data_IF_240014474693
#
_entry.id   IF_240014474693
#
_cell.length_a   1.000
_cell.length_b   1.000
_cell.length_c   1.000
_cell.angle_alpha   90.00
_cell.angle_beta   90.00
_cell.angle_gamma   90.00
#
_symmetry.space_group_name_H-M   'P 1'
#
loop_
_entity.id
_entity.type
_entity.pdbx_description
1 polymer ?
#
# COMPACT_ATOMS: atom_id res chain seq x y z
N UNK A 1 -1.42 21.38 -9.47
CA UNK A 1 -1.55 20.99 -8.08
C UNK A 1 -0.04 20.58 -7.36
N UNK A 2 0.39 20.95 -6.46
CA UNK A 2 1.63 20.33 -5.73
C UNK A 2 1.32 18.76 -5.26
N UNK A 3 1.92 17.86 -5.93
CA UNK A 3 2.02 16.63 -5.40
C UNK A 3 2.91 16.73 -3.95
N UNK A 4 2.42 16.38 -3.40
CA UNK A 4 3.42 16.30 -1.63
C UNK A 4 4.10 14.76 -2.17
N UNK A 5 5.83 14.87 -1.66
CA UNK A 5 6.51 14.49 -1.71
C UNK A 5 6.26 13.12 -0.74
N UNK A 6 5.15 12.84 0.14
CA UNK A 6 5.13 11.85 1.16
C UNK A 6 4.38 10.77 0.61
N UNK A 7 4.24 9.51 1.21
CA UNK A 7 3.88 8.22 1.21
C UNK A 7 3.28 8.26 2.21
N UNK A 8 2.02 7.98 1.76
CA UNK A 8 0.53 7.53 2.52
C UNK A 8 0.49 6.30 2.79
N UNK A 9 0.16 5.60 4.19
CA UNK A 9 0.05 4.06 4.42
C UNK A 9 -1.51 4.17 5.15
N UNK A 10 -2.31 3.94 4.38
CA UNK A 10 -4.16 4.02 4.41
C UNK A 10 -4.36 2.58 5.81
N UNK A 11 -4.19 2.91 7.32
CA UNK A 11 -4.79 1.94 8.39
C UNK A 11 -6.53 1.92 8.28
N UNK A 12 -6.96 0.97 8.47
CA UNK A 12 -8.65 0.92 8.56
C UNK A 12 -8.72 -0.13 9.68
N UNK A 13 -9.69 -0.10 10.89
CA UNK A 13 -9.76 -1.06 11.84
C UNK A 13 -9.46 -2.54 11.03
N UNK A 14 -8.93 -3.74 11.73
CA UNK A 14 -8.61 -4.65 11.09
C UNK A 14 -8.08 -4.77 10.07
N UNK A 15 -6.78 -3.74 9.93
CA UNK A 15 -5.30 -4.19 8.95
C UNK A 15 -4.29 -4.98 9.48
N UNK A 16 -3.89 -5.47 8.49
CA UNK A 16 -2.94 -6.46 9.45
C UNK A 16 -1.62 -6.05 9.36
N UNK A 17 -1.40 -6.12 10.81
CA UNK A 17 -0.16 -5.52 11.51
C UNK A 17 1.29 -5.45 10.66
N UNK A 18 1.95 -6.83 9.92
CA UNK A 18 2.69 -6.96 9.77
C UNK A 18 2.64 -6.07 8.32
N UNK A 19 2.33 -6.43 7.13
CA UNK A 19 1.57 -5.64 6.07
C UNK A 19 1.78 -4.20 5.80
N UNK A 20 1.18 -3.53 7.57
CA UNK A 20 1.50 -2.14 7.25
C UNK A 20 2.69 -1.59 8.02
N UNK A 21 2.97 -2.49 9.17
CA UNK A 21 4.02 -1.82 9.63
C UNK A 21 5.53 -2.00 8.93
N UNK A 22 5.35 -2.97 8.71
CA UNK A 22 6.60 -3.26 8.11
C UNK A 22 7.28 -2.83 6.74
N UNK A 23 6.05 -1.78 5.62
CA UNK A 23 6.28 -0.98 4.80
C UNK A 23 6.52 0.49 5.40
N UNK A 24 6.19 0.61 6.43
CA UNK A 24 6.45 1.76 7.16
C UNK A 24 7.73 2.25 7.56
N UNK A 25 8.12 1.12 8.38
CA UNK A 25 9.57 0.97 8.77
C UNK A 25 10.55 0.63 7.57
N UNK A 26 10.59 0.25 6.73
CA UNK A 26 11.29 -0.14 5.68
C UNK A 26 11.19 1.45 4.76
N UNK A 27 10.41 2.47 4.35
CA UNK A 27 9.94 3.23 3.63
C UNK A 27 11.01 4.22 4.45
N UNK A 28 10.99 3.87 5.89
CA UNK A 28 11.32 5.03 6.26
C UNK A 28 12.93 5.23 6.85
N UNK A 29 13.67 3.73 6.85
CA UNK A 29 14.99 3.28 6.65
C UNK A 29 15.40 3.93 5.48
N UNK A 30 14.49 4.37 4.24
CA UNK A 30 14.88 4.72 2.94
C UNK A 30 14.92 6.34 3.14
N UNK A 31 14.83 7.01 3.86
CA UNK A 31 14.51 8.06 4.16
C UNK A 31 13.04 9.03 3.40
N UNK A 32 12.28 8.00 3.05
CA UNK A 32 10.84 8.86 2.58
C UNK A 32 10.20 9.25 3.41
N UNK A 33 9.74 10.43 3.50
CA UNK A 33 8.23 10.48 4.21
C UNK A 33 7.21 10.01 4.17
N UNK A 34 6.89 9.05 5.39
CA UNK A 34 5.90 8.27 5.34
C UNK A 34 4.87 8.60 6.59
N UNK A 35 3.18 8.57 5.73
CA UNK A 35 2.83 9.09 7.03
C UNK A 35 1.71 8.30 6.72
N UNK A 36 1.60 7.90 8.85
CA UNK A 36 0.05 7.00 8.69
C UNK A 36 -1.13 7.29 8.53
N UNK A 37 -2.11 6.99 8.03
CA UNK A 37 -3.31 7.57 7.83
C UNK A 37 -4.62 7.14 8.33
N UNK A 38 -5.14 7.24 9.00
CA UNK A 38 -6.61 6.87 9.76
C UNK A 38 -7.26 7.32 9.03
N UNK A 39 -8.30 5.85 8.27
CA UNK A 39 -9.18 5.71 7.61
C UNK A 39 -10.67 5.81 8.39
N UNK A 40 -10.58 5.13 9.48
CA UNK A 40 -11.66 4.73 10.84
C UNK A 40 -11.65 5.80 11.91
N UNK A 41 -10.40 6.59 11.97
CA UNK A 41 -9.90 7.46 13.19
C UNK A 41 -8.38 7.86 13.60
N UNK A 42 -8.04 8.24 14.29
CA UNK A 42 -7.12 8.63 15.15
C UNK A 42 -6.24 7.64 15.56
N UNK A 43 -6.83 6.59 16.07
CA UNK A 43 -6.71 5.35 16.68
C UNK A 43 -7.28 4.29 16.02
N UNK A 44 -6.13 3.56 15.07
CA UNK A 44 -6.64 2.46 14.88
C UNK A 44 -6.03 1.06 14.77
N UNK A 45 -6.95 -0.41 15.58
CA UNK A 45 -6.93 -1.40 15.75
C UNK A 45 -6.85 -2.18 14.94
N UNK A 46 -5.75 -2.87 14.46
CA UNK A 46 -5.04 -4.59 13.43
C UNK A 46 -5.97 -5.37 14.11
N UNK A 47 -5.67 -6.33 13.09
CA UNK A 47 -6.47 -7.58 13.05
C UNK A 47 -5.94 -8.39 14.18
N UNK A 48 -5.19 -8.42 14.78
CA UNK A 48 -4.22 -9.38 16.11
C UNK A 48 -4.23 -8.50 17.27
N UNK A 49 -4.88 -7.07 17.22
CA UNK A 49 -5.47 -6.32 18.77
C UNK A 49 -4.07 -5.24 19.01
N UNK A 50 -3.18 -4.85 18.05
CA UNK A 50 -2.09 -3.66 18.06
C UNK A 50 -3.13 -2.58 17.83
N UNK A 51 -3.01 -1.43 19.11
CA UNK A 51 -3.51 -0.06 18.76
C UNK A 51 -2.64 0.64 18.48
N UNK A 52 -2.74 1.63 16.92
CA UNK A 52 -1.55 2.32 16.72
C UNK A 52 -2.56 3.68 16.52
N UNK A 53 -1.41 4.97 17.10
CA UNK A 53 -1.70 6.10 16.36
C UNK A 53 -1.36 6.92 15.24
N UNK A 54 -2.58 6.81 14.48
CA UNK A 54 -2.02 7.99 13.43
C UNK A 54 -1.35 9.02 13.47
N UNK A 55 -0.51 9.22 12.11
CA UNK A 55 -0.34 10.94 12.21
C UNK A 55 -1.04 12.21 11.31
N UNK A 56 -2.01 11.39 10.98
CA UNK A 56 -2.91 12.42 9.97
C UNK A 56 -4.49 11.03 10.12
N UNK A 57 -5.71 11.80 9.94
CA UNK A 57 -6.95 11.42 9.58
C UNK A 57 -6.86 11.49 8.36
N UNK A 58 -7.85 10.20 7.59
CA UNK A 58 -8.09 10.96 5.80
C UNK A 58 -9.09 12.10 5.31
N UNK A 59 -9.68 12.72 6.30
CA UNK A 59 -10.56 13.21 6.35
C UNK A 59 -9.55 15.16 6.30
N UNK A 60 -8.42 15.21 6.83
CA UNK A 60 -7.28 16.34 6.98
C UNK A 60 -6.29 15.89 5.63
N UNK A 61 -6.11 15.11 4.90
CA UNK A 61 -5.97 14.93 3.91
C UNK A 61 -6.56 15.71 2.05
N UNK A 62 -7.89 16.17 2.50
CA UNK A 62 -8.28 16.93 1.36
C UNK A 62 -7.73 17.53 0.37
N UNK A 63 -8.04 16.88 -1.20
CA UNK A 63 -7.36 17.68 -1.86
C UNK A 63 -5.51 17.51 -2.09
N UNK A 64 -5.37 16.52 -1.34
CA UNK A 64 -3.66 16.36 -1.52
C UNK A 64 -3.47 15.31 -2.32
N UNK A 65 -2.30 15.17 -2.95
CA UNK A 65 -1.86 14.12 -3.76
C UNK A 65 -0.56 13.66 -3.59
N UNK A 66 -0.18 12.31 -2.85
CA UNK A 66 1.14 11.97 -2.21
C UNK A 66 1.47 11.90 -3.26
N UNK A 67 3.59 11.33 -3.25
CA UNK A 67 3.76 10.30 -4.13
C UNK A 67 3.28 9.04 -4.16
N UNK A 68 3.31 8.60 -3.20
CA UNK A 68 2.60 6.94 -3.31
C UNK A 68 1.40 7.57 -2.01
N UNK A 69 0.65 6.09 -2.73
CA UNK A 69 -0.62 5.43 -1.58
C UNK A 69 -0.48 4.35 -1.50
N UNK A 70 -0.40 3.24 -0.32
CA UNK A 70 -0.48 2.11 0.50
C UNK A 70 -1.58 1.50 0.75
N UNK A 71 -2.38 0.15 0.84
CA UNK A 71 -3.05 -0.11 1.26
C UNK A 71 -2.80 -1.67 2.18
N UNK A 72 -2.53 -1.52 2.82
CA UNK A 72 -2.70 -2.74 3.76
C UNK A 72 -3.56 -4.25 3.56
N UNK A 73 -3.20 -5.10 3.76
CA UNK A 73 -4.60 -6.15 3.98
C UNK A 73 -4.86 -6.69 5.41
N UNK A 74 -5.87 -7.66 5.41
CA UNK A 74 -6.00 -7.69 7.06
C UNK A 74 -7.78 -7.34 6.73
N UNK A 75 -8.23 -8.39 7.49
CA UNK A 75 -9.74 -8.62 7.66
C UNK A 75 -10.47 -8.39 8.92
N UNK A 76 -11.24 -7.09 8.83
CA UNK A 76 -12.14 -6.20 8.04
C UNK A 76 -11.63 -5.25 7.31
N UNK A 77 -10.20 -4.76 7.71
CA UNK A 77 -9.64 -3.64 6.87
C UNK A 77 -9.74 -3.26 5.56
N UNK A 78 -9.53 -4.28 4.78
CA UNK A 78 -9.27 -4.06 3.62
C UNK A 78 -10.68 -3.70 2.98
N UNK A 79 -11.61 -4.74 3.62
CA UNK A 79 -13.18 -4.17 3.57
C UNK A 79 -14.20 -2.55 4.06
N UNK A 80 -12.93 -1.85 5.05
CA UNK A 80 -13.11 -0.56 5.25
C UNK A 80 -12.70 0.15 4.52
N UNK A 81 -11.30 0.11 4.00
CA UNK A 81 -10.84 0.34 2.85
C UNK A 81 -11.91 0.57 1.97
N UNK A 82 -12.26 -0.48 1.11
CA UNK A 82 -13.06 -0.67 -0.08
C UNK A 82 -14.21 0.58 0.09
N UNK A 83 -14.62 0.73 1.16
CA UNK A 83 -16.14 0.92 1.54
C UNK A 83 -16.15 2.38 1.69
N UNK A 84 -14.88 3.26 1.58
CA UNK A 84 -14.82 4.10 1.87
C UNK A 84 -14.29 5.04 0.77
N UNK A 85 -15.78 5.44 0.15
CA UNK A 85 -15.58 6.46 -1.08
C UNK A 85 -14.31 7.32 -1.65
N UNK A 86 -13.63 7.87 -0.43
CA UNK A 86 -12.73 9.29 -0.20
C UNK A 86 -11.05 8.19 -0.46
N UNK A 87 -11.02 7.40 0.25
CA UNK A 87 -10.17 6.36 -0.07
C UNK A 87 -9.49 6.03 -1.52
N UNK A 88 -10.80 5.47 -2.32
CA UNK A 88 -10.92 5.14 -3.67
C UNK A 88 -10.67 6.48 -4.71
N UNK A 89 -11.09 7.89 -3.95
CA UNK A 89 -10.89 9.31 -5.06
C UNK A 89 -9.53 9.41 -4.75
N UNK A 90 -8.71 9.07 -3.23
CA UNK A 90 -7.24 9.26 -3.21
C UNK A 90 -6.35 8.30 -4.30
N UNK A 91 -6.60 6.98 -4.26
CA UNK A 91 -6.36 6.05 -4.89
C UNK A 91 -5.94 6.45 -6.42
N UNK A 92 -7.34 6.82 -7.43
CA UNK A 92 -7.46 7.19 -8.21
C UNK A 92 -6.62 8.72 -8.51
N UNK A 93 -6.80 9.36 -7.54
CA UNK A 93 -5.85 10.63 -7.87
C UNK A 93 -4.27 10.90 -7.75
N UNK A 94 -4.49 9.42 -6.95
CA UNK A 94 -2.72 9.35 -6.88
C UNK A 94 -2.30 8.60 -8.15
N UNK A 95 -2.95 8.34 -8.36
CA UNK A 95 -2.46 7.07 -10.15
C UNK A 95 -2.50 8.18 -11.38
N UNK A 96 -3.82 9.04 -11.41
CA UNK A 96 -3.73 9.95 -12.39
C UNK A 96 -2.75 10.71 -12.65
N UNK A 97 -2.01 11.38 -10.65
CA UNK A 97 -0.64 12.10 -10.90
C UNK A 97 0.52 11.25 -10.77
N UNK A 98 0.21 10.07 -11.65
CA UNK A 98 1.74 9.17 -12.09
C UNK A 98 2.18 8.73 -10.78
N UNK A 99 2.07 8.95 -9.50
CA UNK A 99 2.17 8.54 -8.13
C UNK A 99 1.91 6.79 -7.98
N UNK A 100 2.97 6.38 -6.94
CA UNK A 100 2.89 4.99 -6.95
C UNK A 100 1.35 4.48 -5.94
N UNK A 101 1.26 3.47 -6.63
CA UNK A 101 0.13 2.64 -6.23
C UNK A 101 0.13 1.65 -4.97
N UNK A 102 0.23 1.01 -4.39
CA UNK A 102 1.09 -0.01 -3.53
C UNK A 102 -0.03 -1.03 -3.09
N UNK A 103 -0.43 -2.40 -3.28
CA UNK A 103 -1.75 -2.80 -2.16
C UNK A 103 -1.48 -4.81 -2.01
N UNK A 104 -1.43 -5.16 -0.99
CA UNK A 104 -0.62 -6.17 -0.64
C UNK A 104 -2.02 -6.92 0.05
N UNK A 105 -1.70 -8.49 -0.25
CA UNK A 105 -2.66 -9.36 0.68
C UNK A 105 -4.25 -9.44 -0.35
N UNK A 106 -5.24 -8.70 0.58
CA UNK A 106 -6.52 -8.86 -0.06
C UNK A 106 -6.60 -7.35 -0.50
N UNK A 107 -5.84 -6.54 -0.30
CA UNK A 107 -6.18 -4.84 -0.62
C UNK A 107 -5.74 -4.51 -1.99
N UNK A 108 -5.26 -5.34 -3.15
CA UNK A 108 -5.33 -5.13 -4.40
C UNK A 108 -6.84 -5.74 -5.11
N UNK A 109 -7.72 -6.10 -4.32
CA UNK A 109 -9.31 -6.08 -4.78
C UNK A 109 -9.66 -4.32 -4.76
N UNK A 110 -9.27 -4.00 -3.72
CA UNK A 110 -9.72 -2.44 -4.06
C UNK A 110 -9.31 -1.45 -5.57
N UNK A 111 -7.84 -1.67 -5.86
CA UNK A 111 -7.56 -1.08 -6.94
C UNK A 111 -8.01 -1.46 -7.77
N UNK A 112 -8.19 -3.02 -7.87
CA UNK A 112 -9.09 -4.07 -8.91
C UNK A 112 -10.53 -3.69 -9.30
N UNK A 113 -10.87 -3.35 -8.04
CA UNK A 113 -12.90 -2.55 -8.16
C UNK A 113 -12.63 -0.88 -8.65
N UNK A 114 -11.75 -0.77 -8.58
CA UNK A 114 -11.76 1.02 -9.41
C UNK A 114 -11.18 1.18 -10.72
N UNK A 115 -10.51 -0.10 -11.44
CA UNK A 115 -10.81 -0.73 -12.66
C UNK A 115 -9.36 -0.52 -13.16
N UNK A 116 -8.14 0.01 -11.85
CA UNK A 116 -6.67 0.81 -12.10
C UNK A 116 -5.99 -0.73 -12.53
N UNK A 117 -6.27 -1.76 -12.60
CA UNK A 117 -5.55 -3.24 -12.94
C UNK A 117 -6.00 -3.47 -14.51
N UNK A 118 -6.46 -3.03 -15.00
CA UNK A 118 -6.98 -3.36 -16.20
C UNK A 118 -6.04 -3.54 -17.26
N UNK A 119 -5.77 -4.50 -17.95
CA UNK A 119 -4.32 -4.79 -18.56
C UNK A 119 -3.14 -4.46 -17.98
N UNK A 120 -3.01 -4.85 -17.08
CA UNK A 120 -1.79 -4.70 -15.88
C UNK A 120 -1.77 -6.47 -15.24
N UNK A 121 -0.40 -6.78 -15.42
CA UNK A 121 -0.31 -7.75 -13.99
C UNK A 121 -0.17 -7.52 -13.03
N UNK A 122 -1.17 -8.80 -12.11
CA UNK A 122 -1.11 -8.19 -10.54
C UNK A 122 -1.56 -9.89 -9.93
N UNK A 123 -1.11 -9.52 -8.48
CA UNK A 123 -1.30 -10.71 -7.69
C UNK A 123 -1.89 -10.18 -6.26
N UNK A 124 -2.84 -11.08 -5.54
CA UNK A 124 -3.31 -10.73 -4.25
C UNK A 124 -3.41 -11.82 -3.23
N UNK A 125 -3.69 -11.87 -2.21
CA UNK A 125 -3.83 -13.00 -1.22
C UNK A 125 -4.85 -14.20 -1.73
N UNK A 126 -4.72 -15.45 -2.10
CA UNK A 126 -5.18 -16.18 -3.08
C UNK A 126 -7.08 -16.64 -2.73
N UNK A 127 -7.77 -16.60 -3.34
CA UNK A 127 -8.96 -16.37 -3.15
C UNK A 127 -9.64 -14.53 -3.31
N UNK A 128 -8.90 -13.94 -3.86
CA UNK A 128 -8.97 -12.87 -3.89
C UNK A 128 -9.26 -11.93 -5.57
N UNK A 129 -8.79 -13.04 -6.67
CA UNK A 129 -8.25 -13.14 -7.77
C UNK A 129 -9.54 -12.32 -8.26
N UNK A 130 -10.68 -12.75 -8.05
CA UNK A 130 -12.16 -12.24 -8.98
C UNK A 130 -12.34 -10.98 -8.37
N UNK A 131 -11.45 -10.17 -8.01
CA UNK A 131 -12.02 -8.62 -7.55
C UNK A 131 -10.51 -8.03 -8.39
N UNK A 132 -9.33 -8.53 -9.08
CA UNK A 132 -8.46 -8.17 -9.75
C UNK A 132 -9.24 -7.98 -11.20
N UNK A 133 -10.45 -7.38 -11.46
CA UNK A 133 -10.91 -6.82 -12.78
C UNK A 133 -10.44 -6.51 -13.74
N UNK A 134 -10.24 -7.20 -15.00
CA UNK A 134 -9.32 -7.11 -15.67
C UNK A 134 -7.94 -6.93 -16.00
N UNK A 135 -7.05 -7.03 -14.76
CA UNK A 135 -6.19 -7.39 -14.77
C UNK A 135 -5.45 -8.88 -15.32
N UNK A 136 -4.32 -9.31 -15.86
CA UNK A 136 -3.39 -10.50 -15.62
C UNK A 136 -2.80 -10.54 -15.11
N UNK A 137 -3.84 -12.02 -14.01
CA UNK A 137 -3.38 -12.69 -12.96
C UNK A 137 -2.05 -13.11 -12.87
N UNK A 138 -1.17 -13.44 -12.16
CA UNK A 138 0.26 -13.93 -11.97
C UNK A 138 0.13 -14.17 -10.68
N UNK A 139 1.05 -15.66 -10.67
CA UNK A 139 1.27 -16.23 -9.10
C UNK A 139 2.59 -15.82 -8.61
N UNK A 140 3.12 -14.55 -9.51
CA UNK A 140 4.51 -13.72 -8.51
C UNK A 140 3.94 -13.54 -7.36
N UNK A 141 4.92 -13.22 -6.36
CA UNK A 141 4.37 -13.03 -4.68
C UNK A 141 4.38 -11.52 -4.81
N UNK A 142 5.40 -11.24 -5.78
CA UNK A 142 5.13 -9.63 -5.63
C UNK A 142 5.46 -8.96 -7.19
N UNK A 143 4.52 -8.39 -7.44
CA UNK A 143 4.34 -7.89 -9.09
C UNK A 143 4.30 -6.10 -8.79
N UNK A 144 5.59 -5.72 -9.70
CA UNK A 144 5.73 -4.70 -9.98
C UNK A 144 5.12 -4.16 -11.38
N UNK A 145 4.04 -3.42 -11.96
CA UNK A 145 3.70 -3.02 -13.37
C UNK A 145 3.21 -1.29 -13.39
N UNK A 146 4.39 -0.89 -14.14
CA UNK A 146 4.55 0.76 -14.36
C UNK A 146 4.65 1.57 -12.90
N UNK A 147 3.61 1.52 -12.50
CA UNK A 147 3.47 2.73 -11.22
C UNK A 147 2.72 1.70 -9.77
N UNK A 148 1.67 0.12 -10.32
CA UNK A 148 1.77 -0.21 -9.26
C UNK A 148 2.73 -0.89 -8.58
N UNK A 149 2.33 -1.32 -7.52
CA UNK A 149 3.26 -2.66 -6.93
C UNK A 149 1.77 -3.81 -5.87
N UNK A 150 1.04 -4.52 -6.79
CA UNK A 150 0.62 -5.88 -5.64
C UNK A 150 1.87 -6.79 -5.20
N UNK A 151 1.14 -7.54 -4.29
CA UNK A 151 1.98 -8.57 -3.05
C UNK A 151 0.27 -9.54 -2.62
N UNK A 152 1.21 -10.69 -2.40
CA UNK A 152 0.61 -11.49 -2.46
C UNK A 152 -0.12 -11.42 -1.05
N UNK A 153 0.85 -11.38 0.13
CA UNK A 153 0.27 -10.91 1.58
C UNK A 153 1.51 -11.32 3.04
N UNK A 154 1.55 -11.73 4.03
CA UNK A 154 1.97 -11.11 5.18
C UNK A 154 3.68 -11.70 4.90
N UNK A 155 3.71 -12.76 4.51
CA UNK A 155 5.00 -13.18 4.26
C UNK A 155 6.34 -12.63 3.06
N UNK A 156 5.44 -11.82 2.69
CA UNK A 156 6.29 -10.87 1.28
C UNK A 156 6.44 -9.27 1.74
N UNK A 157 5.68 -8.98 2.84
CA UNK A 157 5.46 -7.26 3.42
C UNK A 157 6.79 -6.61 3.07
N UNK A 158 7.99 -7.34 3.10
CA UNK A 158 9.70 -6.36 2.84
C UNK A 158 9.79 -6.15 1.45
N UNK A 159 9.43 -7.85 0.41
CA UNK A 159 10.12 -7.94 -0.53
C UNK A 159 8.60 -6.10 -1.45
N UNK A 160 7.65 -6.30 -0.83
CA UNK A 160 6.55 -5.62 -1.33
C UNK A 160 7.02 -4.09 -0.77
N UNK A 161 7.65 -3.64 0.22
CA UNK A 161 8.21 -2.36 0.48
C UNK A 161 9.49 -2.15 0.09
N UNK A 162 10.17 -3.27 -0.73
CA UNK A 162 11.35 -2.82 -1.52
C UNK A 162 10.97 -2.26 -2.43
N UNK A 163 10.40 -3.12 -3.01
CA UNK A 163 9.58 -2.35 -4.67
C UNK A 163 8.95 -1.16 -4.90
N UNK A 164 8.57 -0.74 -3.75
CA UNK A 164 7.70 0.65 -3.68
C UNK A 164 8.92 1.63 -3.88
N UNK A 165 9.31 1.11 -2.33
CA UNK A 165 10.52 2.61 -2.24
C UNK A 165 11.65 2.22 -4.05
N UNK A 166 12.06 1.17 -4.71
CA UNK A 166 12.53 1.10 -5.43
C UNK A 166 12.04 2.48 -6.72
N UNK A 167 10.91 1.94 -6.72
CA UNK A 167 10.00 3.23 -7.72
C UNK A 167 9.93 4.83 -7.19
N UNK A 168 9.93 4.87 -6.01
CA UNK A 168 10.18 5.67 -5.24
C UNK A 168 11.11 6.31 -5.04
N UNK A 169 12.46 5.79 -4.94
CA UNK A 169 14.06 6.47 -4.63
C UNK A 169 14.65 5.93 -5.63
N UNK A 170 15.44 4.67 -5.50
CA UNK A 170 16.15 3.80 -6.36
C UNK A 170 16.43 2.69 -5.68
N UNK A 171 16.87 1.33 -6.67
CA UNK A 171 17.09 0.53 -6.18
C UNK A 171 18.31 0.25 -5.66
N UNK A 172 19.45 1.28 -5.56
CA UNK A 172 20.68 0.98 -4.82
C UNK A 172 20.43 1.31 -3.31
N UNK A 173 19.83 2.26 -3.08
CA UNK A 173 19.00 2.94 -1.92
C UNK A 173 18.14 1.38 -0.75
N UNK A 174 17.24 0.68 -1.88
CA UNK A 174 16.64 -0.23 -1.58
C UNK A 174 17.72 -1.93 -1.31
N UNK A 175 18.95 -2.09 -1.83
CA UNK A 175 19.46 -2.76 -1.75
C UNK A 175 20.59 -2.88 -0.62
N UNK A 176 20.90 -1.11 -0.14
CA UNK A 176 21.49 -0.53 1.36
C UNK A 176 20.58 -1.72 2.32
N UNK A 177 19.37 -0.25 2.24
CA UNK A 177 18.85 -0.82 3.64
C UNK A 177 18.20 -2.83 3.59
N UNK A 178 17.64 -3.31 2.36
CA UNK A 178 17.80 -4.67 2.50
C UNK A 178 18.93 -5.10 3.22
N UNK A 179 19.81 -4.85 3.14
CA UNK A 179 21.77 -5.59 3.50
C UNK A 179 21.74 -5.00 5.13
N UNK A 180 21.49 -3.87 5.18
CA UNK A 180 21.34 -3.12 7.02
C UNK A 180 20.28 -4.14 7.68
N UNK A 181 19.13 -4.38 7.17
CA UNK A 181 18.16 -5.04 7.67
C UNK A 181 18.38 -6.80 7.95
N UNK A 182 19.56 -6.78 7.58
CA UNK A 182 19.88 -8.64 7.07
C UNK A 182 18.98 -9.54 6.69
N UNK A 183 18.46 -8.78 5.41
CA UNK A 183 17.58 -9.74 4.60
C UNK A 183 18.73 -10.15 3.52
N UNK A 184 18.06 -11.40 3.21
CA UNK A 184 18.73 -12.52 2.64
C UNK A 184 18.82 -11.72 0.76
N UNK A 185 19.83 -11.62 0.25
CA UNK A 185 19.45 -11.62 -1.15
C UNK A 185 18.72 -12.34 -1.85
#
# INVERSE_FOLDING_TARGET
MMTDSSVYVLFADGFEEIEAVTPVDILRRMELDVVLVGVTGKQVRGAHGMELTMDRTLNQLKNQTPAAVILPGGMPGTRNLDATRPVGELVCRTAEAGGVVGAICAAPMVIGRLGLLRGRRATCFPGFEEHLLGAEKVSDRVVTDGRFVTAAGAGVAADFAFAVGTLLKDSVSAAFVRRSMQFSD
#
